data_IF_794112913839
#
_entry.id   IF_794112913839
#
_cell.length_a   1.000
_cell.length_b   1.000
_cell.length_c   1.000
_cell.angle_alpha   90.00
_cell.angle_beta   90.00
_cell.angle_gamma   90.00
#
_symmetry.space_group_name_H-M   'P 1'
#
loop_
_entity.id
_entity.type
_entity.pdbx_description
1 polymer ?
#
# COMPACT_ATOMS: atom_id res chain seq x y z
N UNK A 1 21.33 1.10 17.23
CA UNK A 1 21.02 -0.15 17.29
C UNK A 1 20.85 -0.47 15.73
N UNK A 2 20.57 -1.56 15.32
CA UNK A 2 20.17 -2.52 14.05
C UNK A 2 19.03 -2.58 13.80
N UNK A 3 18.38 -1.99 12.29
CA UNK A 3 16.74 -2.25 12.52
C UNK A 3 16.72 -3.47 12.06
N UNK A 4 15.60 -4.26 13.06
CA UNK A 4 14.69 -5.58 13.53
C UNK A 4 14.04 -5.94 12.07
N UNK A 5 14.04 -7.26 11.79
CA UNK A 5 12.89 -7.76 10.67
C UNK A 5 12.80 -9.46 11.02
N UNK A 6 11.58 -9.33 11.20
CA UNK A 6 11.74 -10.71 11.42
C UNK A 6 10.93 -11.48 9.91
N UNK A 7 11.21 -12.43 9.67
CA UNK A 7 10.79 -12.95 8.18
C UNK A 7 10.13 -14.58 9.07
N UNK A 8 8.98 -15.21 8.58
CA UNK A 8 8.18 -16.38 8.95
C UNK A 8 7.98 -16.96 7.85
N UNK A 9 7.84 -17.86 8.05
CA UNK A 9 6.96 -19.10 7.12
C UNK A 9 5.84 -19.27 7.66
N UNK A 10 4.49 -18.61 6.60
CA UNK A 10 3.01 -19.32 6.76
C UNK A 10 2.50 -19.30 5.82
N UNK A 11 2.61 -20.77 5.22
CA UNK A 11 1.94 -21.33 4.04
C UNK A 11 0.48 -21.23 3.60
N UNK A 12 -0.25 -20.69 4.51
CA UNK A 12 -1.79 -20.36 4.00
C UNK A 12 -2.20 -19.46 5.45
N UNK A 13 -3.84 -19.43 5.00
CA UNK A 13 -4.13 -18.58 6.00
C UNK A 13 -4.92 -19.27 6.88
N UNK A 14 -4.50 -20.18 7.11
CA UNK A 14 -4.99 -22.01 8.44
C UNK A 14 -4.81 -20.48 9.38
N UNK A 15 -5.81 -20.87 10.54
CA UNK A 15 -5.92 -19.60 11.43
C UNK A 15 -4.88 -20.18 13.08
N UNK A 16 -4.53 -21.05 13.06
CA UNK A 16 -3.94 -21.55 14.11
C UNK A 16 -2.27 -21.31 13.32
N UNK A 17 -2.18 -21.50 12.65
CA UNK A 17 -1.02 -21.09 11.97
C UNK A 17 -0.50 -20.09 11.71
N UNK A 18 -1.36 -19.21 11.28
CA UNK A 18 -1.20 -17.89 11.30
C UNK A 18 -0.94 -17.68 12.79
N UNK A 19 -1.88 -17.37 13.35
CA UNK A 19 -1.63 -17.13 15.10
C UNK A 19 -0.25 -16.96 15.78
N UNK A 20 0.04 -18.57 15.33
CA UNK A 20 1.12 -19.17 16.09
C UNK A 20 2.48 -18.33 15.65
N UNK A 21 2.27 -18.04 13.78
CA UNK A 21 3.03 -17.16 13.24
C UNK A 21 3.39 -16.02 13.77
N UNK A 22 2.44 -15.46 14.38
CA UNK A 22 2.57 -13.98 14.53
C UNK A 22 2.56 -14.03 15.95
N UNK A 23 2.67 -14.68 16.97
CA UNK A 23 3.08 -14.75 18.51
C UNK A 23 4.96 -15.41 18.18
N UNK A 24 5.21 -16.41 17.54
CA UNK A 24 6.40 -16.44 17.80
C UNK A 24 6.96 -14.59 17.19
N UNK A 25 6.87 -14.42 16.25
CA UNK A 25 7.54 -13.35 15.60
C UNK A 25 7.33 -11.78 16.73
N UNK A 26 6.02 -11.89 17.20
CA UNK A 26 6.42 -10.80 18.16
C UNK A 26 7.59 -10.90 19.53
N UNK A 27 7.85 -12.09 19.73
CA UNK A 27 8.41 -12.80 20.47
C UNK A 27 9.92 -12.58 20.25
N UNK A 28 9.91 -12.47 19.12
CA UNK A 28 11.41 -12.59 18.39
C UNK A 28 11.52 -11.24 18.34
N UNK A 29 11.01 -9.98 18.38
CA UNK A 29 11.20 -8.85 18.62
C UNK A 29 11.16 -8.00 20.13
N UNK A 30 11.16 -9.14 21.12
CA UNK A 30 10.67 -8.50 22.58
C UNK A 30 9.36 -8.96 23.12
N UNK A 31 8.44 -9.60 22.33
CA UNK A 31 7.13 -9.55 23.17
C UNK A 31 6.08 -8.51 22.52
N UNK A 32 5.03 -8.74 22.36
CA UNK A 32 3.60 -7.64 22.41
C UNK A 32 3.89 -6.75 23.39
N UNK A 33 4.24 -6.82 24.49
CA UNK A 33 3.92 -5.54 25.44
C UNK A 33 5.73 -4.62 24.92
N UNK A 34 6.12 -4.97 24.46
CA UNK A 34 7.27 -3.77 24.15
C UNK A 34 6.37 -2.63 23.12
N UNK A 35 5.27 -3.16 22.58
CA UNK A 35 4.76 -1.98 21.46
C UNK A 35 3.20 -1.43 22.12
N UNK A 36 2.96 -2.58 22.55
CA UNK A 36 1.59 -1.70 23.41
C UNK A 36 1.59 -2.08 25.05
N UNK A 37 1.11 -1.31 25.96
CA UNK A 37 0.48 -1.01 26.89
C UNK A 37 -0.46 -1.49 27.65
N UNK A 38 -0.85 -2.23 28.74
CA UNK A 38 -2.25 -2.34 29.46
C UNK A 38 -3.17 -0.79 29.52
N UNK A 39 -4.22 -0.86 28.99
CA UNK A 39 -5.46 -0.07 29.11
C UNK A 39 -4.97 1.18 27.73
N UNK A 40 -4.12 1.12 27.02
CA UNK A 40 -3.77 1.43 25.85
C UNK A 40 -5.01 1.78 25.03
N UNK A 41 -5.55 2.62 24.12
CA UNK A 41 -6.41 2.22 22.84
C UNK A 41 -5.54 2.43 21.80
N UNK A 42 -5.24 0.94 21.16
CA UNK A 42 -4.45 0.81 20.00
C UNK A 42 -5.39 0.64 18.40
N UNK A 43 -5.54 1.45 17.83
CA UNK A 43 -5.45 1.08 16.32
C UNK A 43 -5.10 0.17 15.26
N UNK A 44 -5.77 -0.98 14.81
CA UNK A 44 -5.60 -1.68 14.18
C UNK A 44 -5.56 -0.81 12.61
N UNK A 45 -4.30 -1.10 11.78
CA UNK A 45 -4.92 -0.41 10.71
C UNK A 45 -4.47 -1.83 9.61
N UNK A 46 -5.50 -2.11 8.87
CA UNK A 46 -5.20 -2.63 7.44
C UNK A 46 -5.50 -2.06 6.47
N UNK A 47 -4.84 -3.23 5.30
CA UNK A 47 -5.13 -2.42 3.97
C UNK A 47 -6.53 -2.91 3.55
N UNK A 48 -7.16 -1.77 3.23
CA UNK A 48 -8.71 -1.80 2.57
C UNK A 48 -9.18 -1.25 1.37
N UNK A 49 -7.73 -0.80 0.59
CA UNK A 49 -7.85 -0.17 -0.76
C UNK A 49 -8.91 0.03 -1.26
N UNK A 50 -9.86 -1.35 -2.23
CA UNK A 50 -11.05 -1.21 -2.19
C UNK A 50 -12.08 -2.20 -1.80
N UNK A 51 -13.49 -2.28 -1.68
CA UNK A 51 -13.89 -2.99 -1.26
C UNK A 51 -13.58 -4.58 -2.10
N UNK A 52 -13.31 -5.65 -1.38
CA UNK A 52 -12.68 -7.08 -2.12
C UNK A 52 -12.81 -8.06 -1.06
N UNK A 53 -13.14 -8.92 -1.69
CA UNK A 53 -13.03 -10.18 -1.01
C UNK A 53 -11.74 -11.14 -0.63
N UNK A 54 -11.46 -11.69 0.26
CA UNK A 54 -9.92 -12.04 0.76
C UNK A 54 -9.47 -12.50 -0.24
N UNK A 55 -9.85 -13.77 -1.45
CA UNK A 55 -9.36 -13.90 -2.04
C UNK A 55 -8.87 -13.32 -3.19
N UNK A 56 -9.19 -12.20 -3.81
CA UNK A 56 -8.79 -11.60 -4.44
C UNK A 56 -7.17 -10.85 -4.18
N UNK A 57 -6.72 -11.28 -2.67
CA UNK A 57 -5.72 -10.61 -2.17
C UNK A 57 -4.63 -9.07 -2.10
N UNK A 58 -5.91 -8.39 -2.12
CA UNK A 58 -5.97 -6.83 -2.17
C UNK A 58 -6.24 -6.05 -1.09
N UNK A 59 -6.74 -6.63 -0.21
CA UNK A 59 -6.62 -6.21 1.37
C UNK A 59 -6.05 -7.36 2.14
N UNK A 60 -5.83 -6.54 3.87
CA UNK A 60 -5.56 -7.56 4.55
C UNK A 60 -6.03 -9.10 4.75
N UNK A 61 -5.91 -9.83 4.87
CA UNK A 61 -6.50 -11.50 5.18
C UNK A 61 -7.17 -11.22 6.63
N UNK A 62 -8.08 -11.42 6.64
CA UNK A 62 -8.97 -11.77 8.05
C UNK A 62 -8.26 -12.54 8.82
N UNK A 63 -7.62 -13.82 8.38
CA UNK A 63 -7.21 -14.58 9.38
C UNK A 63 -5.98 -13.84 10.28
N UNK A 64 -5.21 -12.78 9.27
CA UNK A 64 -4.13 -11.53 10.10
C UNK A 64 -4.57 -10.77 10.95
N UNK A 65 -5.28 -10.98 10.68
CA UNK A 65 -6.12 -9.58 11.35
C UNK A 65 -6.91 -10.30 12.85
N UNK A 66 -7.09 -10.74 12.73
CA UNK A 66 -8.29 -12.37 13.93
C UNK A 66 -6.74 -12.03 15.16
N UNK A 67 -5.79 -12.81 14.43
CA UNK A 67 -4.68 -13.20 14.90
C UNK A 67 -4.24 -11.88 15.29
N UNK A 68 -3.65 -11.01 15.21
CA UNK A 68 -2.90 -10.03 15.70
C UNK A 68 -3.91 -9.49 16.66
N UNK A 69 -5.05 -9.26 16.43
CA UNK A 69 -5.99 -8.49 17.17
C UNK A 69 -6.57 -9.40 18.66
N UNK A 70 -6.29 -10.72 18.86
CA UNK A 70 -6.23 -11.64 19.61
C UNK A 70 -5.16 -11.87 20.93
N UNK A 71 -3.93 -11.82 19.78
CA UNK A 71 -2.98 -11.41 20.72
C UNK A 71 -2.53 -10.33 21.11
N UNK A 72 -3.05 -9.09 21.04
CA UNK A 72 -2.96 -7.82 21.55
C UNK A 72 -4.27 -7.67 22.93
N UNK A 73 -5.24 -8.26 22.27
CA UNK A 73 -6.14 -8.06 23.00
C UNK A 73 -6.20 -8.80 24.80
N UNK A 74 -5.01 -9.81 24.50
CA UNK A 74 -4.38 -10.82 25.64
C UNK A 74 -3.06 -9.80 26.74
N UNK A 75 -3.01 -8.95 25.83
CA UNK A 75 -2.42 -7.71 26.33
C UNK A 75 -3.45 -6.28 26.97
N UNK A 76 -4.29 -6.57 27.38
CA UNK A 76 -5.34 -5.91 28.36
C UNK A 76 -5.31 -4.48 27.57
N UNK A 77 -5.40 -4.10 25.85
CA UNK A 77 -5.79 -3.07 25.35
C UNK A 77 -7.34 -2.98 24.84
N UNK A 78 -7.45 -1.76 24.56
CA UNK A 78 -8.61 -1.55 23.99
C UNK A 78 -8.23 -1.50 22.60
N UNK A 79 -8.97 -2.04 21.81
CA UNK A 79 -8.79 -2.29 20.36
C UNK A 79 -9.80 -1.22 19.43
N UNK A 80 -9.21 -0.80 18.19
CA UNK A 80 -10.24 -0.08 17.48
C UNK A 80 -9.87 -0.27 15.83
N UNK A 81 -10.54 -0.75 15.08
CA UNK A 81 -9.52 -0.60 13.84
C UNK A 81 -10.26 0.31 12.54
N UNK A 82 -9.47 0.20 11.28
CA UNK A 82 -10.07 1.28 10.57
C UNK A 82 -8.99 1.52 9.41
N UNK A 83 -9.67 1.56 7.95
CA UNK A 83 -8.44 2.04 6.96
C UNK A 83 -9.73 3.09 5.85
N UNK A 84 -8.65 3.85 5.21
CA UNK A 84 -9.84 4.84 4.72
C UNK A 84 -9.55 4.35 2.80
N UNK A 85 -10.32 3.61 2.25
CA UNK A 85 -10.36 3.53 0.67
C UNK A 85 -10.80 4.71 -0.10
N UNK A 86 -9.92 5.08 -1.53
CA UNK A 86 -10.12 6.27 -2.01
C UNK A 86 -11.51 6.39 -2.32
N UNK A 87 -12.18 5.30 -3.03
CA UNK A 87 -13.69 5.59 -3.92
C UNK A 87 -14.60 4.66 -2.92
N UNK A 88 -14.46 4.01 -2.17
CA UNK A 88 -15.51 3.29 -2.00
C UNK A 88 -15.94 3.78 -0.35
N UNK A 89 -16.86 3.40 0.63
CA UNK A 89 -17.24 3.95 1.81
C UNK A 89 -16.08 3.27 2.95
N UNK A 90 -15.46 3.34 3.75
CA UNK A 90 -14.55 2.39 4.50
C UNK A 90 -15.46 1.27 5.37
N UNK A 91 -16.38 1.51 6.06
CA UNK A 91 -16.95 0.47 6.53
C UNK A 91 -17.14 -0.86 5.50
N UNK A 92 -17.44 -0.54 4.23
CA UNK A 92 -18.21 -0.89 3.04
C UNK A 92 -16.89 -2.34 2.69
N UNK A 93 -15.94 -1.37 2.59
CA UNK A 93 -14.20 -2.19 2.52
C UNK A 93 -13.83 -3.38 3.23
N UNK A 94 -14.13 -2.72 4.54
CA UNK A 94 -14.22 -3.42 5.67
C UNK A 94 -14.72 -4.94 5.36
N UNK A 95 -16.11 -4.26 5.80
CA UNK A 95 -16.87 -5.80 5.30
C UNK A 95 -17.36 -6.80 4.17
N UNK A 96 -16.87 -6.19 3.06
CA UNK A 96 -16.30 -6.81 2.48
C UNK A 96 -14.87 -7.84 2.09
N UNK A 97 -13.95 -7.39 2.91
CA UNK A 97 -12.69 -7.92 2.96
C UNK A 97 -12.83 -8.94 4.76
N UNK A 98 -14.47 -9.22 5.09
CA UNK A 98 -14.89 -9.85 6.14
C UNK A 98 -14.32 -9.57 7.64
N UNK A 99 -13.48 -8.53 7.57
CA UNK A 99 -12.78 -8.17 8.94
C UNK A 99 -14.08 -7.40 10.24
N UNK A 100 -14.91 -6.79 9.46
CA UNK A 100 -16.46 -6.69 10.10
C UNK A 100 -16.41 -7.63 10.68
N UNK A 101 -16.72 -8.92 10.76
CA UNK A 101 -17.40 -9.96 10.95
C UNK A 101 -16.48 -10.15 12.59
N UNK A 102 -15.30 -10.46 12.45
CA UNK A 102 -14.30 -10.61 13.47
C UNK A 102 -14.28 -9.47 13.96
N UNK A 103 -13.94 -8.21 14.07
CA UNK A 103 -14.53 -7.31 15.14
C UNK A 103 -15.44 -7.26 15.49
N UNK A 104 -16.85 -7.49 15.22
CA UNK A 104 -17.96 -7.92 16.30
C UNK A 104 -17.56 -8.92 16.85
N UNK A 105 -17.51 -10.03 16.67
CA UNK A 105 -17.33 -11.62 17.55
C UNK A 105 -15.64 -10.88 18.66
N UNK A 106 -15.08 -10.07 18.62
CA UNK A 106 -14.24 -10.08 19.19
C UNK A 106 -14.79 -8.57 19.68
N UNK A 107 -15.79 -8.07 20.09
CA UNK A 107 -15.65 -6.63 20.29
C UNK A 107 -14.73 -5.73 20.14
N UNK A 108 -14.26 -5.32 18.49
CA UNK A 108 -13.38 -4.50 18.29
C UNK A 108 -14.62 -3.38 17.96
N UNK A 109 -13.91 -1.79 18.06
CA UNK A 109 -14.68 -0.76 17.35
C UNK A 109 -14.30 -0.68 15.74
N UNK A 110 -15.59 -0.20 14.98
CA UNK A 110 -15.13 0.56 13.82
C UNK A 110 -14.73 1.49 13.80
N UNK A 111 -13.25 2.50 13.76
CA UNK A 111 -13.19 4.04 13.99
C UNK A 111 -13.29 4.93 13.02
N UNK A 112 -13.25 5.95 13.27
CA UNK A 112 -13.63 6.95 12.29
C UNK A 112 -12.82 7.41 11.36
N UNK A 113 -12.67 7.24 9.82
CA UNK A 113 -12.19 7.44 9.10
C UNK A 113 -12.40 7.87 7.69
N UNK A 114 -13.94 8.38 8.10
CA UNK A 114 -14.85 9.00 7.32
C UNK A 114 -14.79 10.92 7.59
N UNK A 115 -14.35 11.17 8.75
CA UNK A 115 -13.68 12.45 9.25
C UNK A 115 -12.68 12.98 9.55
N UNK A 116 -11.49 13.83 9.43
CA UNK A 116 -10.75 14.15 9.87
C UNK A 116 -10.12 15.36 10.69
N UNK A 117 -9.21 15.88 10.87
CA UNK A 117 -8.16 16.85 11.85
C UNK A 117 -7.00 17.59 11.13
N UNK A 118 -6.84 18.70 10.63
CA UNK A 118 -5.69 19.16 9.94
C UNK A 118 -4.79 19.00 11.35
N UNK A 119 -3.48 18.57 10.92
CA UNK A 119 -2.24 18.44 11.84
C UNK A 119 -1.39 18.84 11.18
N UNK A 120 -0.70 20.16 11.40
CA UNK A 120 0.81 20.38 11.60
C UNK A 120 2.11 20.06 11.75
N UNK A 121 2.50 18.94 11.20
CA UNK A 121 3.94 18.21 11.35
C UNK A 121 5.00 19.07 11.03
N UNK A 122 5.76 19.99 12.24
CA UNK A 122 6.57 20.83 11.67
C UNK A 122 8.01 20.04 11.45
N UNK A 123 8.52 19.07 11.58
CA UNK A 123 9.61 18.13 10.94
C UNK A 123 9.26 17.50 9.44
N UNK A 124 8.12 17.87 8.80
CA UNK A 124 8.11 17.39 7.70
C UNK A 124 9.21 17.91 6.32
N UNK A 125 9.37 17.49 5.68
CA UNK A 125 10.10 17.78 4.94
C UNK A 125 9.85 18.24 3.28
N UNK A 126 8.81 17.21 3.07
CA UNK A 126 8.00 17.53 1.76
C UNK A 126 6.85 17.90 1.78
N UNK A 127 5.75 17.58 3.07
CA UNK A 127 4.75 17.35 3.43
C UNK A 127 4.63 17.81 4.79
N UNK A 128 4.00 19.43 5.61
CA UNK A 128 4.16 19.94 6.89
C UNK A 128 2.51 19.78 7.08
N UNK A 129 1.48 19.65 6.61
CA UNK A 129 0.17 19.60 6.68
C UNK A 129 -0.76 18.59 6.11
N UNK A 130 -1.19 17.82 7.13
CA UNK A 130 -1.95 16.91 6.71
C UNK A 130 -3.80 16.76 7.05
N UNK A 131 -4.25 16.18 6.76
CA UNK A 131 -5.60 15.96 7.40
C UNK A 131 -5.24 14.48 7.52
N UNK A 132 -5.78 13.96 9.14
CA UNK A 132 -5.63 13.13 9.43
C UNK A 132 -6.91 12.28 10.07
N UNK A 133 -7.45 10.88 9.81
CA UNK A 133 -8.54 10.65 10.45
C UNK A 133 -8.02 10.57 11.86
N UNK A 134 -9.99 10.66 12.17
CA UNK A 134 -10.29 10.97 13.74
C UNK A 134 -9.81 9.91 14.39
N UNK A 135 -9.89 8.63 13.79
CA UNK A 135 -9.51 7.07 14.53
C UNK A 135 -8.33 6.81 14.98
N UNK A 136 -7.49 7.33 13.98
CA UNK A 136 -6.10 7.89 14.25
C UNK A 136 -5.75 8.83 15.25
N UNK A 137 -5.77 9.51 14.99
CA UNK A 137 -6.06 10.71 16.45
C UNK A 137 -6.48 10.29 17.73
N UNK A 138 -7.36 9.89 18.27
CA UNK A 138 -7.97 9.10 19.10
C UNK A 138 -7.50 7.81 19.76
N UNK A 139 -6.14 7.41 19.68
CA UNK A 139 -5.56 6.20 19.34
C UNK A 139 -4.09 6.36 19.45
N UNK A 140 -4.16 5.66 21.12
CA UNK A 140 -2.99 5.94 21.49
C UNK A 140 -1.77 5.18 21.13
N UNK A 141 -1.56 4.24 19.88
CA UNK A 141 -0.72 4.15 19.08
C UNK A 141 -1.08 3.23 17.86
N UNK A 142 -0.56 2.89 17.06
CA UNK A 142 -1.53 2.55 16.03
C UNK A 142 0.21 1.17 15.20
N UNK A 143 -0.93 -0.01 15.22
CA UNK A 143 -0.14 -1.63 14.46
C UNK A 143 -0.71 -1.34 12.99
N UNK A 144 0.52 -1.12 12.39
CA UNK A 144 -0.12 -0.97 10.79
C UNK A 144 -0.38 -2.93 10.11
N UNK A 145 -0.97 -3.35 9.72
CA UNK A 145 -1.44 -4.63 8.55
C UNK A 145 -0.99 -4.64 7.41
N UNK A 146 0.00 -4.19 6.92
CA UNK A 146 -0.33 -4.18 5.38
C UNK A 146 -0.18 -4.78 4.10
N UNK A 147 -0.60 -5.08 3.42
CA UNK A 147 -1.06 -6.84 2.58
C UNK A 147 0.19 -6.17 1.33
N UNK A 148 0.99 -7.07 1.22
CA UNK A 148 2.00 -6.49 0.00
C UNK A 148 1.64 -6.96 -1.30
N UNK A 149 1.54 -5.84 -2.66
CA UNK A 149 1.45 -6.21 -3.51
C UNK A 149 2.30 -5.14 -4.45
N UNK A 150 2.06 -5.25 -5.52
CA UNK A 150 2.64 -4.14 -6.65
C UNK A 150 2.04 -3.11 -6.52
N UNK A 151 2.60 -2.29 -7.47
CA UNK A 151 1.71 -0.74 -7.06
C UNK A 151 2.70 0.26 -8.21
N UNK A 152 1.82 0.73 -9.21
CA UNK A 152 2.18 1.58 -10.49
C UNK A 152 2.88 2.56 -10.70
N UNK A 153 3.02 3.38 -9.45
CA UNK A 153 3.50 5.05 -9.29
C UNK A 153 4.60 4.21 -8.14
N UNK A 154 4.57 3.66 -6.93
CA UNK A 154 5.71 3.62 -6.04
C UNK A 154 6.17 2.66 -6.06
N UNK A 155 6.16 1.60 -7.00
CA UNK A 155 6.78 0.46 -7.34
C UNK A 155 5.90 -0.53 -6.47
N UNK A 156 5.97 -0.68 -5.22
CA UNK A 156 5.21 -1.62 -4.19
C UNK A 156 4.30 -0.96 -3.67
N UNK A 157 3.01 -2.14 -2.94
CA UNK A 157 2.32 -1.39 -1.40
C UNK A 157 3.00 -2.28 -0.58
N UNK A 158 3.46 -0.96 0.68
CA UNK A 158 3.89 -2.28 1.66
C UNK A 158 3.44 -1.09 2.59
N UNK A 159 4.45 -1.51 4.44
CA UNK A 159 4.28 -0.73 5.34
C UNK A 159 4.44 1.04 5.02
N UNK A 160 4.88 1.52 4.53
CA UNK A 160 4.96 3.06 4.14
C UNK A 160 3.86 3.42 3.78
N UNK A 161 4.02 2.65 2.61
CA UNK A 161 2.73 3.25 1.60
C UNK A 161 1.52 3.06 2.48
N UNK A 162 0.81 2.13 2.90
CA UNK A 162 -0.50 2.13 4.14
C UNK A 162 -0.46 2.84 4.86
N UNK A 163 0.21 3.92 5.10
CA UNK A 163 -0.17 4.76 5.66
C UNK A 163 -0.77 5.90 5.30
N UNK A 164 -1.04 6.13 3.61
CA UNK A 164 -1.78 6.84 3.46
C UNK A 164 -3.16 6.62 3.57
N UNK A 165 -3.56 5.28 4.17
CA UNK A 165 -5.09 4.65 4.71
C UNK A 165 -5.34 5.86 5.75
N UNK A 166 -4.34 6.51 6.79
CA UNK A 166 -4.78 7.27 7.34
C UNK A 166 -5.38 9.03 7.46
N UNK A 167 -5.16 9.14 5.94
CA UNK A 167 -6.29 10.64 5.21
C UNK A 167 -7.36 10.15 5.08
N UNK A 168 -8.42 10.80 5.51
CA UNK A 168 -9.77 10.43 4.96
C UNK A 168 -9.65 10.81 3.54
N UNK A 169 -10.83 9.59 2.91
CA UNK A 169 -11.24 9.61 1.70
C UNK A 169 -10.64 10.49 0.72
N UNK A 170 -11.51 11.33 0.15
CA UNK A 170 -11.58 11.96 -1.52
C UNK A 170 -10.15 13.40 -1.24
N UNK A 171 -9.83 13.19 0.20
CA UNK A 171 -8.50 14.37 0.09
C UNK A 171 -7.26 13.32 -1.12
N UNK A 172 -7.65 12.09 -1.08
CA UNK A 172 -6.08 11.25 -1.51
C UNK A 172 -6.09 11.46 -2.92
N UNK A 173 -7.10 11.33 -3.99
CA UNK A 173 -6.45 12.00 -5.25
C UNK A 173 -6.62 13.74 -5.34
N UNK A 174 -6.29 14.62 -3.93
CA UNK A 174 -5.31 15.48 -4.42
C UNK A 174 -4.17 15.65 -4.36
N UNK A 175 -3.67 14.59 -3.36
CA UNK A 175 -2.62 14.52 -3.35
C UNK A 175 -1.56 14.21 -4.29
N UNK A 176 -2.29 13.41 -5.58
CA UNK A 176 -1.84 12.82 -6.86
C UNK A 176 -1.81 13.79 -8.01
N UNK A 177 -2.50 14.82 -7.76
CA UNK A 177 -2.52 16.23 -8.51
C UNK A 177 -1.69 17.20 -8.34
N UNK A 178 -1.50 17.80 -6.78
CA UNK A 178 -0.50 17.93 -5.98
C UNK A 178 0.93 17.47 -6.25
N UNK A 179 1.18 16.60 -6.30
CA UNK A 179 2.14 15.68 -6.15
C UNK A 179 2.53 14.89 -7.46
N UNK A 180 2.76 15.29 -8.31
CA UNK A 180 3.14 15.04 -9.91
C UNK A 180 3.71 14.17 -10.17
N UNK A 181 4.96 14.15 -9.57
CA UNK A 181 5.81 12.96 -9.63
C UNK A 181 5.83 11.58 -8.29
N UNK A 182 6.29 10.51 -9.21
CA UNK A 182 6.44 9.31 -7.81
C UNK A 182 7.44 9.93 -6.57
N UNK A 183 8.70 10.53 -7.46
CA UNK A 183 9.64 10.87 -5.97
C UNK A 183 8.93 11.87 -4.87
N UNK A 184 7.95 13.10 -5.00
CA UNK A 184 7.18 14.00 -4.79
C UNK A 184 6.00 13.53 -3.78
N UNK A 185 5.42 12.14 -4.25
CA UNK A 185 4.55 11.61 -3.65
C UNK A 185 5.00 10.32 -2.38
N UNK A 186 5.85 9.81 -3.15
CA UNK A 186 6.91 9.10 -2.01
C UNK A 186 7.39 9.99 -0.72
N UNK A 187 8.33 11.33 -1.18
CA UNK A 187 8.63 12.26 -0.17
C UNK A 187 7.75 12.43 0.91
N UNK A 188 6.09 13.06 0.30
CA UNK A 188 5.18 12.77 1.05
C UNK A 188 4.65 11.67 2.30
N UNK A 189 4.91 10.82 1.43
CA UNK A 189 4.32 9.39 2.16
C UNK A 189 5.61 9.00 3.32
N UNK A 190 6.54 9.37 3.15
CA UNK A 190 7.82 8.93 4.66
C UNK A 190 7.06 10.24 5.59
N UNK A 191 7.16 11.53 5.17
CA UNK A 191 6.42 12.70 6.15
C UNK A 191 4.88 12.10 6.91
N UNK A 192 4.39 11.34 5.73
CA UNK A 192 3.37 11.05 6.95
C UNK A 192 3.27 10.06 8.02
N UNK A 193 4.22 8.98 7.37
CA UNK A 193 4.38 7.99 8.14
C UNK A 193 5.10 8.52 9.64
N UNK A 194 6.35 9.32 9.46
CA UNK A 194 7.21 9.83 10.44
C UNK A 194 6.14 10.54 11.59
N UNK A 195 4.92 11.47 10.97
CA UNK A 195 3.67 12.01 11.35
C UNK A 195 3.16 10.67 12.69
N UNK A 196 2.81 9.80 11.86
CA UNK A 196 1.60 8.99 12.39
C UNK A 196 2.50 7.92 13.19
N UNK A 197 3.74 7.53 12.72
CA UNK A 197 4.60 7.00 13.87
C UNK A 197 3.75 5.61 14.25
N UNK A 198 3.72 4.57 13.23
CA UNK A 198 3.21 3.51 14.10
C UNK A 198 3.80 2.53 14.30
N UNK A 199 3.85 1.86 15.32
CA UNK A 199 4.68 1.31 16.46
C UNK A 199 4.71 -0.14 15.98
N UNK A 200 4.77 -0.76 15.34
CA UNK A 200 4.56 -2.00 14.65
C UNK A 200 4.15 -2.23 12.93
N UNK A 201 4.33 -2.81 12.39
CA UNK A 201 3.77 -3.34 11.13
C UNK A 201 3.89 -4.88 11.37
N UNK A 202 3.14 -5.74 10.31
CA UNK A 202 3.08 -6.90 10.52
C UNK A 202 2.24 -7.15 9.20
N UNK A 203 3.59 -7.27 8.22
CA UNK A 203 2.75 -7.57 7.00
C UNK A 203 2.27 -9.25 6.28
N UNK A 204 1.28 -8.72 5.61
CA UNK A 204 0.30 -10.05 5.28
C UNK A 204 1.08 -10.09 3.95
N UNK A 205 2.14 -11.15 3.79
CA UNK A 205 2.54 -11.57 2.63
C UNK A 205 2.39 -13.10 1.83
N UNK A 206 1.72 -13.55 2.67
CA UNK A 206 1.19 -14.98 2.28
C UNK A 206 0.74 -15.10 0.56
N UNK A 207 -0.10 -14.35 0.93
CA UNK A 207 -0.42 -14.28 -0.58
C UNK A 207 -0.46 -12.77 -1.00
N UNK A 208 0.68 -12.31 -2.18
CA UNK A 208 0.51 -10.96 -2.40
C UNK A 208 0.40 -11.31 -3.59
N UNK A 209 0.91 -9.47 -4.20
CA UNK A 209 -0.19 -9.10 -5.15
C UNK A 209 0.96 -8.99 -6.67
N UNK A 210 1.12 -9.46 -7.50
CA UNK A 210 1.70 -8.93 -8.53
C UNK A 210 1.27 -8.70 -9.67
N UNK A 211 1.63 -8.31 -10.68
CA UNK A 211 1.71 -7.64 -12.07
C UNK A 211 0.96 -5.99 -11.85
N UNK A 212 -0.23 -6.45 -12.33
CA UNK A 212 -1.01 -5.26 -12.45
C UNK A 212 -1.85 -4.77 -11.74
N UNK A 213 -0.99 -4.57 -9.87
CA UNK A 213 -1.81 -4.38 -8.71
C UNK A 213 -1.39 -2.51 -8.90
N UNK A 214 -2.06 -2.16 -7.34
CA UNK A 214 -2.72 -2.80 -6.09
C UNK A 214 -3.61 -3.17 -6.20
N UNK A 215 -4.67 -2.98 -7.37
CA UNK A 215 -5.52 -3.85 -6.93
C UNK A 215 -6.37 -4.86 -7.87
N UNK A 216 -5.58 -4.82 -9.52
CA UNK A 216 -6.11 -5.70 -10.37
C UNK A 216 -4.97 -6.57 -11.34
N UNK A 217 -4.28 -7.09 -10.11
CA UNK A 217 -3.07 -7.78 -10.67
C UNK A 217 -3.14 -9.37 -10.27
N UNK A 218 -2.11 -10.28 -10.22
CA UNK A 218 -2.68 -11.64 -10.08
C UNK A 218 -2.05 -12.20 -8.75
N UNK A 219 -2.74 -13.23 -7.85
CA UNK A 219 -2.11 -13.62 -7.00
C UNK A 219 -0.67 -14.57 -6.79
N UNK A 220 0.03 -14.07 -5.80
CA UNK A 220 1.25 -15.03 -5.90
C UNK A 220 1.73 -15.20 -4.84
N UNK A 221 1.48 -16.73 -4.56
CA UNK A 221 1.81 -17.58 -2.98
C UNK A 221 3.60 -16.97 -2.20
N UNK A 222 3.60 -16.11 -1.41
CA UNK A 222 5.12 -15.85 -0.94
C UNK A 222 5.39 -16.72 0.07
N UNK A 223 3.93 -17.05 0.56
CA UNK A 223 4.31 -17.87 1.76
C UNK A 223 4.68 -17.19 3.42
N UNK A 224 4.40 -15.95 3.74
CA UNK A 224 5.47 -15.38 4.95
C UNK A 224 4.43 -14.37 5.35
N UNK A 225 4.90 -14.12 6.67
CA UNK A 225 4.53 -12.57 6.97
C UNK A 225 6.04 -12.57 7.92
N UNK A 226 6.12 -11.19 7.70
CA UNK A 226 7.11 -9.99 8.25
C UNK A 226 6.76 -9.15 9.23
N UNK A 227 7.62 -8.83 10.37
CA UNK A 227 7.20 -8.38 11.22
C UNK A 227 8.42 -7.09 11.25
N UNK A 228 8.46 -5.65 11.91
CA UNK A 228 9.36 -5.18 12.21
C UNK A 228 8.47 -3.55 13.25
N UNK A 229 9.13 -2.96 13.31
CA UNK A 229 8.99 -1.47 14.19
C UNK A 229 9.88 -0.74 12.89
N UNK A 230 10.45 -0.82 12.41
CA UNK A 230 10.86 -0.08 11.09
C UNK A 230 10.15 -0.62 9.95
N UNK A 231 9.66 0.20 9.69
CA UNK A 231 8.79 0.42 7.85
C UNK A 231 9.71 0.09 6.58
N UNK A 232 10.69 1.20 6.71
CA UNK A 232 11.70 1.33 5.67
C UNK A 232 12.38 -0.48 5.24
N UNK A 233 12.98 -0.66 6.72
CA UNK A 233 13.72 -2.07 6.79
C UNK A 233 13.16 -3.41 6.16
N UNK A 234 11.64 -3.11 6.77
CA UNK A 234 10.78 -4.32 5.73
C UNK A 234 10.28 -4.52 4.37
N UNK A 235 9.54 -3.01 4.23
CA UNK A 235 10.11 -2.59 2.79
C UNK A 235 11.13 -2.94 2.00
N UNK A 236 12.30 -2.78 2.84
CA UNK A 236 13.51 -3.44 1.74
C UNK A 236 13.94 -4.26 1.58
N UNK A 237 13.67 -5.28 3.06
CA UNK A 237 13.26 -6.95 3.14
C UNK A 237 12.67 -7.58 1.39
N UNK A 238 11.69 -7.05 1.69
CA UNK A 238 10.63 -7.48 0.87
C UNK A 238 10.81 -7.58 -0.63
N UNK A 239 12.12 -6.20 -0.65
CA UNK A 239 12.53 -5.90 -2.39
C UNK A 239 13.64 -6.56 -2.61
N UNK A 240 14.35 -6.77 -1.62
CA UNK A 240 15.35 -7.68 -1.76
C UNK A 240 14.87 -9.26 -2.13
N UNK A 241 13.64 -9.89 -1.47
CA UNK A 241 12.91 -11.00 -1.85
C UNK A 241 12.81 -11.15 -3.06
N UNK A 242 12.11 -10.50 -3.59
CA UNK A 242 11.58 -10.21 -5.05
C UNK A 242 12.59 -9.33 -6.32
N UNK A 243 13.93 -9.69 -5.75
CA UNK A 243 14.85 -8.86 -6.28
C UNK A 243 14.66 -7.55 -7.58
N UNK A 244 14.09 -6.35 -6.06
CA UNK A 244 14.00 -5.17 -6.64
C UNK A 244 14.84 -4.49 -6.01
N UNK A 245 15.75 -3.93 -6.44
CA UNK A 245 16.67 -2.90 -5.77
C UNK A 245 15.73 -1.75 -4.93
N UNK A 246 16.26 -1.79 -3.55
CA UNK A 246 15.44 -0.57 -2.79
C UNK A 246 15.34 0.44 -3.18
N UNK A 247 16.60 0.93 -3.68
CA UNK A 247 16.57 2.29 -4.25
C UNK A 247 15.47 3.43 -5.96
N UNK A 248 14.94 1.66 -6.23
CA UNK A 248 13.93 1.94 -7.29
C UNK A 248 12.63 1.95 -6.56
N UNK A 249 12.85 2.00 -5.22
CA UNK A 249 11.30 2.18 -4.34
C UNK A 249 11.59 3.81 -3.48
N UNK A 250 11.08 4.03 -3.86
CA UNK A 250 11.75 6.04 -3.25
C UNK A 250 11.07 6.16 -2.00
N UNK A 251 10.07 5.27 -1.50
CA UNK A 251 9.72 5.65 0.00
C UNK A 251 10.78 4.57 0.89
N UNK A 252 11.57 4.34 0.67
CA UNK A 252 12.59 3.21 1.42
C UNK A 252 13.92 4.21 0.70
N UNK A 253 14.10 4.87 -0.61
CA UNK A 253 15.23 5.53 -0.51
C UNK A 253 15.24 6.94 0.91
N UNK A 254 14.19 7.55 0.36
CA UNK A 254 14.00 8.95 1.06
C UNK A 254 13.15 8.49 2.88
N UNK A 255 12.80 7.53 3.03
CA UNK A 255 12.84 6.74 4.33
C UNK A 255 14.17 6.58 4.88
N UNK A 256 15.31 6.40 4.53
CA UNK A 256 16.68 6.21 4.94
C UNK A 256 17.01 7.89 5.28
N UNK A 257 16.73 8.59 4.10
CA UNK A 257 17.01 9.77 3.57
C UNK A 257 16.93 10.89 4.87
N UNK A 258 15.62 10.66 5.32
CA UNK A 258 15.04 11.86 5.92
C UNK A 258 14.94 10.80 7.67
N UNK A 259 15.79 9.42 7.61
CA UNK A 259 15.35 8.61 9.09
C UNK A 259 14.71 8.55 9.40
N UNK A 260 13.55 7.87 8.30
CA UNK A 260 12.20 7.31 8.70
C UNK A 260 12.69 5.70 9.15
N UNK A 261 13.75 5.13 8.66
CA UNK A 261 13.99 3.67 8.75
C UNK A 261 15.27 3.41 8.32
N UNK A 262 15.59 1.99 8.06
CA UNK A 262 16.88 1.48 7.42
C UNK A 262 16.73 1.19 5.75
N UNK A 263 16.71 1.00 5.11
CA UNK A 263 17.12 0.76 3.85
C UNK A 263 18.10 -0.42 2.91
N UNK A 264 19.11 -0.06 3.53
CA UNK A 264 20.66 -0.75 3.53
C UNK A 264 20.27 -2.04 4.11
N UNK A 265 20.17 -3.26 3.25
CA UNK A 265 20.08 -4.48 3.74
C UNK A 265 21.05 -5.29 4.36
N UNK A 266 22.27 -4.86 4.87
CA UNK A 266 23.57 -4.96 5.19
C UNK A 266 23.27 -4.43 6.81
N UNK A 267 22.76 -3.38 6.92
CA UNK A 267 22.14 -2.94 8.02
C UNK A 267 21.00 -3.06 8.79
N UNK A 268 20.48 -4.31 8.42
CA UNK A 268 19.11 -4.79 8.88
C UNK A 268 19.48 -6.33 9.62
N UNK A 269 19.27 -6.17 10.79
CA UNK A 269 19.37 -7.79 11.43
C UNK A 269 18.00 -8.68 11.06
N UNK A 270 18.43 -9.56 10.49
CA UNK A 270 17.06 -10.80 10.18
C UNK A 270 16.75 -11.57 11.06
N UNK A 271 15.35 -11.82 11.62
CA UNK A 271 15.39 -12.91 12.59
C UNK A 271 14.43 -14.00 11.78
N UNK A 272 14.49 -15.08 12.56
CA UNK A 272 13.79 -16.27 11.70
C UNK A 272 14.10 -16.58 10.93
N UNK A 273 13.31 -17.27 10.19
CA UNK A 273 13.54 -18.08 8.46
C UNK A 273 14.95 -17.18 7.74
N UNK A 274 15.48 -17.80 7.13
CA UNK A 274 16.77 -16.94 6.20
C UNK A 274 15.95 -16.51 4.49
N UNK A 275 16.13 -15.65 4.12
CA UNK A 275 15.92 -14.74 2.94
C UNK A 275 15.88 -15.61 1.70
N UNK A 276 16.78 -16.61 1.47
CA UNK A 276 16.99 -17.42 0.52
C UNK A 276 15.98 -18.14 0.62
N UNK A 277 15.15 -18.51 1.39
CA UNK A 277 14.01 -19.58 1.27
C UNK A 277 12.98 -19.15 0.82
N UNK A 278 12.98 -17.81 0.42
CA UNK A 278 11.56 -17.10 0.01
C UNK A 278 11.98 -16.29 -1.27
N UNK A 279 13.26 -16.13 -1.87
CA UNK A 279 13.91 -15.39 -3.10
C UNK A 279 12.81 -15.58 -4.36
N UNK A 280 12.17 -14.60 -4.77
CA UNK A 280 11.44 -14.62 -5.96
C UNK A 280 11.83 -13.80 -6.99
N UNK A 281 13.06 -13.92 -7.40
CA UNK A 281 13.05 -13.16 -8.88
C UNK A 281 12.23 -12.84 -10.11
N UNK A 282 11.25 -14.14 -10.01
CA UNK A 282 10.51 -14.10 -11.19
C UNK A 282 9.36 -13.22 -10.77
N UNK A 283 8.93 -12.73 -9.53
CA UNK A 283 7.87 -11.62 -9.27
C UNK A 283 7.41 -10.69 -10.26
N UNK A 284 6.50 -10.41 -10.67
CA UNK A 284 6.21 -9.73 -11.61
C UNK A 284 5.97 -7.75 -11.17
N UNK A 285 6.98 -7.37 -11.02
CA UNK A 285 7.55 -6.15 -10.90
C UNK A 285 7.87 -5.07 -11.91
N UNK A 286 7.33 -4.36 -11.85
CA UNK A 286 8.34 -3.26 -12.86
C UNK A 286 9.75 -2.96 -11.99
N UNK A 287 10.89 -3.37 -12.53
CA UNK A 287 12.11 -3.30 -12.18
C UNK A 287 12.88 -2.06 -12.73
N UNK A 288 11.73 -1.24 -14.08
CA UNK A 288 12.21 -0.08 -15.00
C UNK A 288 12.92 1.03 -14.03
N UNK A 289 13.77 1.42 -14.78
CA UNK A 289 14.58 2.79 -13.38
C UNK A 289 13.19 4.02 -13.60
N UNK A 290 13.00 4.42 -12.45
CA UNK A 290 11.75 5.64 -12.52
C UNK A 290 12.19 6.60 -13.11
N UNK A 291 11.98 6.57 -14.00
CA UNK A 291 11.69 7.99 -14.85
C UNK A 291 11.29 9.54 -14.23
N UNK A 292 11.84 9.69 -13.03
CA UNK A 292 11.45 10.46 -12.41
C UNK A 292 10.59 11.96 -12.99
N UNK A 293 11.70 12.62 -13.25
CA UNK A 293 11.37 14.01 -14.53
C UNK A 293 10.69 13.84 -15.62
N UNK A 294 11.37 12.62 -16.21
CA UNK A 294 10.66 12.33 -17.57
C UNK A 294 8.71 12.78 -17.42
N UNK A 295 8.05 12.88 -16.35
CA UNK A 295 6.46 13.31 -16.06
C UNK A 295 6.56 14.82 -16.38
N UNK A 296 7.75 15.58 -16.54
CA UNK A 296 7.83 17.06 -16.70
C UNK A 296 8.11 17.62 -18.29
N UNK A 297 8.56 16.11 -19.41
CA UNK A 297 8.63 16.45 -20.47
C UNK A 297 7.23 17.08 -21.30
N UNK A 298 7.40 17.91 -21.50
CA UNK A 298 6.21 18.17 -22.32
C UNK A 298 5.85 18.14 -23.44
N UNK A 299 6.79 17.12 -24.52
CA UNK A 299 6.62 16.72 -25.85
C UNK A 299 5.45 15.51 -25.42
N UNK A 300 4.48 15.00 -25.76
CA UNK A 300 3.44 14.44 -25.57
C UNK A 300 3.83 12.90 -26.40
N UNK A 301 4.19 13.16 -27.61
CA UNK A 301 4.56 11.60 -28.20
C UNK A 301 5.95 11.18 -27.52
N UNK A 302 7.18 11.62 -27.00
CA UNK A 302 7.93 11.40 -26.24
C UNK A 302 7.43 10.83 -24.66
N UNK A 303 6.67 11.46 -24.26
CA UNK A 303 6.20 10.77 -23.13
C UNK A 303 5.46 9.75 -23.05
N UNK A 304 4.61 9.25 -24.68
CA UNK A 304 3.87 8.22 -24.64
C UNK A 304 5.11 6.53 -25.09
N UNK A 305 6.45 7.17 -25.15
CA UNK A 305 7.00 6.34 -25.84
C UNK A 305 7.75 5.76 -24.38
N UNK A 306 8.05 6.64 -23.43
CA UNK A 306 8.76 6.30 -22.47
C UNK A 306 7.82 5.71 -20.71
N UNK A 307 6.96 6.79 -21.01
CA UNK A 307 6.07 6.53 -19.77
C UNK A 307 5.13 5.21 -19.83
N UNK A 308 4.58 4.60 -18.96
CA UNK A 308 3.56 3.37 -18.66
C UNK A 308 2.17 4.15 -18.67
N UNK A 309 1.41 3.81 -19.31
CA UNK A 309 0.04 4.70 -19.57
C UNK A 309 -0.89 3.47 -19.26
N UNK A 310 -1.99 4.06 -18.63
CA UNK A 310 -3.21 2.99 -18.06
C UNK A 310 -4.18 2.81 -19.71
N UNK A 311 -4.59 1.52 -20.28
CA UNK A 311 -5.02 1.59 -21.33
C UNK A 311 -6.30 0.74 -21.10
N UNK A 312 -7.49 0.67 -21.70
CA UNK A 312 -8.73 0.27 -21.31
C UNK A 312 -8.68 -1.17 -22.15
N UNK A 313 -8.74 -2.61 -21.39
CA UNK A 313 -8.70 -3.61 -22.15
C UNK A 313 -11.02 -3.56 -22.48
N UNK A 314 -11.34 -3.72 -24.09
CA UNK A 314 -12.75 -3.56 -24.23
C UNK A 314 -13.26 -4.72 -24.14
N UNK A 315 -12.85 -5.85 -23.79
CA UNK A 315 -13.66 -6.83 -23.80
C UNK A 315 -14.07 -6.97 -22.20
N UNK A 316 -13.21 -6.68 -21.54
CA UNK A 316 -13.68 -7.06 -19.75
C UNK A 316 -14.37 -5.49 -19.66
N UNK A 317 -13.81 -4.68 -20.32
CA UNK A 317 -14.93 -2.90 -19.61
C UNK A 317 -16.46 -3.32 -19.81
N UNK A 318 -17.18 -2.64 -18.70
CA UNK A 318 -18.52 -3.12 -18.36
C UNK A 318 -19.26 -1.10 -19.03
N UNK A 319 -18.17 -0.10 -19.29
CA UNK A 319 -18.76 0.79 -19.18
C UNK A 319 -19.65 1.40 -17.83
N UNK A 320 -18.92 1.29 -17.14
CA UNK A 320 -19.97 1.69 -16.14
C UNK A 320 -19.05 3.14 -15.79
N UNK A 321 -18.52 4.20 -16.37
CA UNK A 321 -17.65 5.08 -15.80
C UNK A 321 -17.21 5.95 -14.90
N UNK A 322 -16.92 4.76 -13.64
CA UNK A 322 -16.57 4.95 -12.62
C UNK A 322 -14.35 5.76 -12.96
N UNK A 323 -13.75 5.62 -14.08
CA UNK A 323 -12.46 5.54 -14.25
C UNK A 323 -12.47 7.43 -14.47
N UNK A 324 -14.17 8.06 -15.44
CA UNK A 324 -14.07 9.09 -16.18
C UNK A 324 -14.23 9.71 -14.35
N UNK A 325 -15.91 9.44 -13.42
CA UNK A 325 -15.74 9.79 -11.94
C UNK A 325 -14.45 10.55 -11.34
N UNK A 326 -13.82 9.13 -11.39
CA UNK A 326 -12.99 9.00 -10.43
C UNK A 326 -11.55 10.64 -10.74
N UNK A 327 -11.66 10.62 -12.40
CA UNK A 327 -10.33 11.93 -12.71
C UNK A 327 -10.40 12.64 -11.77
N UNK A 328 -9.35 13.39 -11.01
CA UNK A 328 -9.66 14.45 -10.28
C UNK A 328 -8.56 15.59 -11.41
N UNK A 329 -8.62 15.01 -12.61
CA UNK A 329 -7.60 16.14 -13.72
C UNK A 329 -8.58 17.24 -14.36
N UNK A 330 -8.18 17.93 -14.33
CA UNK A 330 -9.15 18.92 -15.12
C UNK A 330 -8.45 19.74 -16.26
N UNK A 331 -8.89 19.41 -17.50
CA UNK A 331 -9.94 18.85 -17.75
C UNK A 331 -9.82 17.05 -17.45
N UNK A 332 -10.80 16.79 -17.87
CA UNK A 332 -10.71 14.75 -17.37
C UNK A 332 -9.29 14.12 -18.46
N UNK A 333 -9.10 13.49 -17.46
CA UNK A 333 -8.08 12.39 -18.84
C UNK A 333 -8.20 11.60 -19.36
N UNK A 334 -9.38 10.89 -19.12
CA UNK A 334 -10.44 10.13 -19.52
C UNK A 334 -12.04 10.33 -19.49
N UNK A 335 -12.71 10.13 -20.32
CA UNK A 335 -13.52 10.58 -21.02
C UNK A 335 -14.56 10.02 -22.07
N UNK A 336 -16.27 9.92 -22.24
CA UNK A 336 -16.50 9.44 -22.78
C UNK A 336 -16.69 9.63 -24.31
N UNK A 337 -16.21 9.02 -25.35
CA UNK A 337 -15.86 9.20 -26.65
C UNK A 337 -17.42 10.16 -27.20
N UNK A 338 -16.94 11.20 -27.91
CA UNK A 338 -17.92 12.19 -28.60
C UNK A 338 -19.14 12.21 -27.39
N UNK A 339 -18.98 12.36 -26.17
CA UNK A 339 -19.88 12.72 -25.05
C UNK A 339 -21.09 11.17 -24.77
N UNK A 340 -20.44 9.93 -25.65
CA UNK A 340 -21.98 9.16 -25.46
C UNK A 340 -21.46 8.05 -24.64
N UNK A 341 -22.03 7.66 -23.51
CA UNK A 341 -21.62 6.94 -22.77
C UNK A 341 -22.36 5.24 -23.23
N UNK A 342 -22.87 5.35 -24.31
CA UNK A 342 -22.65 3.81 -24.73
C UNK A 342 -21.43 3.39 -25.54
N UNK A 343 -20.72 4.29 -25.75
CA UNK A 343 -18.52 4.17 -26.12
C UNK A 343 -17.96 3.61 -24.74
N UNK A 344 -17.07 3.06 -25.08
CA UNK A 344 -16.21 3.00 -24.64
C UNK A 344 -15.68 4.20 -24.18
N UNK A 345 -14.76 4.40 -22.58
CA UNK A 345 -13.93 5.51 -22.29
C UNK A 345 -12.78 5.82 -23.41
N UNK A 346 -12.26 6.75 -23.70
CA UNK A 346 -11.12 6.91 -23.95
C UNK A 346 -9.81 7.86 -23.41
N UNK A 347 -8.66 7.82 -22.99
CA UNK A 347 -7.92 8.56 -22.41
C UNK A 347 -7.17 9.48 -23.44
N UNK A 348 -7.70 11.03 -23.10
CA UNK A 348 -6.30 12.03 -23.68
C UNK A 348 -4.68 12.08 -22.69
N UNK A 349 -4.11 11.22 -23.49
CA UNK A 349 -2.77 11.16 -22.92
C UNK A 349 -2.05 12.63 -22.73
N UNK A 350 -2.29 13.79 -23.15
CA UNK A 350 -1.43 14.86 -23.46
C UNK A 350 -2.11 15.40 -22.04
N UNK A 351 -3.53 15.34 -21.01
CA UNK A 351 -3.49 15.87 -20.06
C UNK A 351 -3.36 14.77 -18.80
N UNK A 352 -3.21 13.30 -19.23
CA UNK A 352 -2.94 12.15 -18.23
C UNK A 352 -1.66 12.57 -17.44
N UNK A 353 -2.05 12.90 -16.11
CA UNK A 353 -1.16 12.37 -14.97
C UNK A 353 0.03 11.32 -14.85
N UNK A 354 -0.58 10.49 -15.12
CA UNK A 354 -0.29 9.06 -14.88
C UNK A 354 0.20 8.49 -13.48
N UNK A 355 -0.94 9.33 -12.65
CA UNK A 355 -1.63 8.78 -11.31
C UNK A 355 -1.75 7.25 -10.98
N UNK A 356 -2.62 6.61 -12.30
CA UNK A 356 -2.96 5.27 -12.20
C UNK A 356 -4.33 4.89 -11.52
N UNK A 357 -4.86 6.32 -10.98
CA UNK A 357 -6.35 5.85 -9.84
C UNK A 357 -7.07 5.22 -11.01
N UNK A 358 -7.72 5.33 -11.91
CA UNK A 358 -8.45 4.97 -12.77
C UNK A 358 -8.38 3.80 -12.65
N UNK A 359 -7.22 3.20 -12.62
CA UNK A 359 -6.83 1.59 -12.78
C UNK A 359 -7.10 1.02 -11.41
N UNK A 360 -6.64 1.66 -10.46
CA UNK A 360 -7.00 0.83 -9.27
C UNK A 360 -8.54 1.04 -8.74
N UNK A 361 -9.36 1.97 -9.42
CA UNK A 361 -10.67 2.39 -9.43
C UNK A 361 -11.76 1.05 -10.36
N UNK A 362 -11.35 0.93 -10.89
CA UNK A 362 -11.92 -0.05 -11.67
C UNK A 362 -12.37 -1.39 -11.31
N UNK A 363 -13.50 -1.94 -10.96
CA UNK A 363 -14.16 -2.96 -10.34
C UNK A 363 -14.56 -4.18 -11.19
N UNK A 364 -13.99 -3.94 -12.42
CA UNK A 364 -13.72 -4.53 -13.50
C UNK A 364 -12.58 -5.12 -14.01
N UNK A 365 -11.57 -4.78 -13.55
CA UNK A 365 -10.29 -5.03 -13.77
C UNK A 365 -10.05 -4.88 -15.12
N UNK A 366 -10.53 -4.22 -15.77
CA UNK A 366 -10.51 -4.05 -17.32
C UNK A 366 -9.45 -2.47 -17.65
N UNK A 367 -9.30 -2.03 -16.67
CA UNK A 367 -7.57 -0.97 -17.12
C UNK A 367 -6.31 -1.88 -16.71
N UNK A 368 -5.54 -1.80 -17.60
CA UNK A 368 -4.15 -2.45 -17.17
C UNK A 368 -3.01 -0.98 -17.85
N UNK A 369 -1.79 -1.55 -17.40
CA UNK A 369 -0.58 -0.44 -17.31
C UNK A 369 0.14 -1.42 -18.63
N UNK A 370 0.09 -0.24 -19.99
CA UNK A 370 1.04 -0.39 -21.11
C UNK A 370 1.87 -0.04 -20.81
N UNK A 371 3.18 -1.19 -20.79
CA UNK A 371 4.90 -0.51 -20.78
C UNK A 371 5.23 -0.18 -22.21
N UNK A 372 5.62 0.82 -22.74
CA UNK A 372 5.88 0.62 -24.18
C UNK A 372 6.78 0.42 -24.37
N UNK A 373 7.34 -0.02 -25.59
CA UNK A 373 8.75 -0.57 -26.52
C UNK A 373 9.87 0.22 -26.01
N UNK A 374 10.00 1.31 -26.42
CA UNK A 374 10.92 1.94 -25.76
C UNK A 374 11.87 1.85 -24.57
N UNK A 375 10.66 2.22 -23.86
CA UNK A 375 10.60 1.80 -22.12
C UNK A 375 11.25 0.28 -22.01
N UNK A 376 10.87 -0.80 -22.26
CA UNK A 376 11.28 -1.69 -22.36
C UNK A 376 12.79 -2.06 -22.55
N UNK A 377 12.89 -1.43 -23.63
CA UNK A 377 14.29 -1.21 -24.09
C UNK A 377 15.50 -0.88 -23.10
N UNK A 378 14.82 0.62 -23.08
CA UNK A 378 15.83 1.35 -22.09
C UNK A 378 15.79 0.63 -20.50
N UNK A 379 14.76 -0.31 -20.12
CA UNK A 379 14.75 -0.86 -18.63
C UNK A 379 16.11 -2.42 -18.93
N UNK A 380 15.22 -2.70 -19.63
CA UNK A 380 16.61 -3.82 -20.21
C UNK A 380 18.45 -3.80 -20.39
N UNK A 381 18.32 -2.43 -20.61
CA UNK A 381 19.93 -2.40 -20.66
C UNK A 381 20.25 -1.75 -19.41
N UNK A 382 19.69 -0.97 -18.30
CA UNK A 382 19.18 -0.82 -17.27
C UNK A 382 19.25 -1.75 -15.64
N UNK A 383 19.03 -2.95 -15.85
CA UNK A 383 18.49 -4.26 -15.29
C UNK A 383 19.87 -5.21 -15.68
#
# INVERSE_FOLDING_TARGET
>A
MKSRVVVLRCEDYDYLRVKRTIEKGLELLGGAGKFVEKGERILLKPNLLKASPPEKGVTTHPSVFRAVAEVLKDKGVKLAFGDSPGFVKPYRAAEKAGLVKIAKELDIEFADFENGQPVYFSRGRQNKNFTIATGVLESDGVISLPKFKTHQLTGITCAVKNQFGCIPGILKPEFHVKLTTPEEFSKMLVDLTMLIKPRLYIVDAVEAMEGNGPGAGDIFHMGLILISDDPVAVDSVLCHIINLEPDRVFTNRYGQEFGLGVADIDNIEILGDSLNNFYAPDFDVNRGVPLGKAQLVKFNLLRNMLLNRPVIDYDSCKRCGICIEQCSVRPKAVFWKDGNPSMYPEFDYRVCIRCFCCQEACPYDAIFVKVPLLRKIIDWFNS
#
